data_IF_975945077330
#
_entry.id   IF_975945077330
#
_cell.length_a   1.000
_cell.length_b   1.000
_cell.length_c   1.000
_cell.angle_alpha   90.00
_cell.angle_beta   90.00
_cell.angle_gamma   90.00
#
_symmetry.space_group_name_H-M   'P 1'
#
loop_
_entity.id
_entity.type
_entity.pdbx_description
1 polymer ?
#
# COMPACT_ATOMS: atom_id res chain seq x y z
N UNK A 1 20.72 -3.03 -6.48
CA UNK A 1 20.65 -2.12 -5.03
C UNK A 1 19.25 -3.11 -4.75
N UNK A 2 19.23 -3.46 -4.13
CA UNK A 2 18.03 -3.79 -3.37
C UNK A 2 16.40 -3.00 -3.10
N UNK A 3 17.09 -1.39 -2.50
CA UNK A 3 16.12 -0.54 -2.68
C UNK A 3 15.44 0.22 -4.06
N UNK A 4 15.75 -0.38 -4.93
CA UNK A 4 15.08 -0.19 -6.25
C UNK A 4 13.96 -0.90 -6.29
N UNK A 5 13.52 -1.99 -6.06
CA UNK A 5 12.78 -2.48 -6.25
C UNK A 5 11.30 -2.41 -5.54
N UNK A 6 10.02 -2.78 -6.18
CA UNK A 6 8.70 -2.23 -5.75
C UNK A 6 8.19 -2.75 -4.60
N UNK A 7 8.64 -3.79 -3.96
CA UNK A 7 8.20 -4.68 -2.99
C UNK A 7 8.93 -3.95 -1.26
N UNK A 8 9.54 -2.59 -1.80
CA UNK A 8 9.74 -1.70 -0.90
C UNK A 8 9.27 -0.17 -1.27
N UNK A 9 8.33 -0.08 -1.84
CA UNK A 9 7.63 1.32 -2.26
C UNK A 9 6.59 1.27 -1.94
N UNK A 10 5.87 1.82 -1.76
CA UNK A 10 4.30 2.21 -1.52
C UNK A 10 3.11 2.20 -2.39
N UNK A 11 2.77 0.38 -3.02
CA UNK A 11 2.29 0.28 -3.85
C UNK A 11 2.08 -1.24 -3.62
N UNK A 12 1.50 -2.18 -4.83
CA UNK A 12 0.94 -3.15 -4.65
C UNK A 12 2.27 -3.99 -6.10
N UNK A 13 3.05 -5.51 -5.64
CA UNK A 13 3.41 -6.35 -6.57
C UNK A 13 2.07 -7.45 -6.53
N UNK A 14 2.43 -7.94 -7.86
CA UNK A 14 2.12 -9.01 -8.47
C UNK A 14 3.31 -10.53 -8.45
N UNK A 15 3.18 -11.38 -7.76
CA UNK A 15 3.56 -12.61 -7.56
C UNK A 15 4.92 -12.39 -7.67
N UNK A 16 5.25 -11.57 -6.26
CA UNK A 16 6.73 -11.10 -6.13
C UNK A 16 7.38 -10.02 -7.40
N UNK A 17 6.87 -9.67 -8.28
CA UNK A 17 7.65 -9.29 -9.46
C UNK A 17 7.07 -7.40 -9.48
N UNK A 18 8.48 -6.67 -9.83
CA UNK A 18 8.51 -5.57 -10.04
C UNK A 18 7.48 -5.13 -11.42
N UNK A 19 7.34 -3.93 -11.28
CA UNK A 19 6.25 -3.15 -12.37
C UNK A 19 6.98 -2.99 -14.03
N UNK A 20 8.52 -3.30 -13.59
CA UNK A 20 9.39 -3.24 -14.66
C UNK A 20 10.31 -3.96 -14.50
N UNK A 21 10.88 -4.65 -15.47
CA UNK A 21 11.96 -5.35 -16.12
C UNK A 21 13.58 -4.45 -15.24
N UNK A 22 14.29 -5.37 -14.53
CA UNK A 22 15.40 -4.42 -14.46
C UNK A 22 16.37 -5.69 -14.62
N UNK A 23 17.88 -5.29 -15.79
CA UNK A 23 18.15 -5.80 -16.48
C UNK A 23 19.51 -5.58 -15.97
N UNK A 24 20.27 -4.38 -15.06
CA UNK A 24 21.10 -3.91 -14.34
C UNK A 24 20.87 -3.63 -13.36
N UNK A 25 22.10 -3.18 -12.69
CA UNK A 25 21.95 -2.51 -11.12
C UNK A 25 21.21 -0.77 -11.26
N UNK A 26 21.18 -0.43 -12.85
CA UNK A 26 21.02 1.02 -12.99
C UNK A 26 19.95 1.32 -14.19
N UNK A 27 19.44 -0.22 -14.62
CA UNK A 27 19.27 -0.12 -15.85
C UNK A 27 17.64 -1.27 -15.38
N UNK A 28 16.71 0.06 -15.70
CA UNK A 28 14.87 -1.09 -16.54
C UNK A 28 14.91 -0.75 -17.46
N UNK A 29 13.87 -1.81 -18.15
CA UNK A 29 13.30 -1.57 -19.61
C UNK A 29 11.78 -1.82 -18.92
N UNK A 30 10.95 -2.24 -20.06
CA UNK A 30 10.16 -2.45 -20.37
C UNK A 30 9.26 -1.77 -19.44
N UNK A 31 9.12 -0.36 -19.68
CA UNK A 31 8.65 0.85 -18.95
C UNK A 31 7.13 1.05 -18.68
N UNK A 32 6.73 0.41 -17.72
CA UNK A 32 5.11 0.49 -17.65
C UNK A 32 4.87 1.84 -18.10
N UNK A 33 3.28 1.55 -18.66
CA UNK A 33 2.58 2.80 -19.09
C UNK A 33 1.40 3.33 -18.13
N UNK A 34 1.54 4.11 -17.46
CA UNK A 34 0.13 4.78 -16.91
C UNK A 34 -0.78 5.59 -17.57
N UNK A 35 -1.52 5.45 -16.98
CA UNK A 35 -3.32 5.99 -17.67
C UNK A 35 -3.79 6.63 -16.46
N UNK A 36 -4.12 7.95 -16.38
CA UNK A 36 -4.89 8.44 -15.60
C UNK A 36 -6.46 8.31 -16.17
N UNK A 37 -7.05 7.49 -14.92
CA UNK A 37 -8.40 7.09 -15.28
C UNK A 37 -9.07 8.18 -15.33
N UNK A 38 -9.33 9.10 -13.82
CA UNK A 38 -9.98 10.46 -12.86
C UNK A 38 -8.85 10.88 -12.33
N UNK A 39 -9.23 12.54 -12.22
CA UNK A 39 -9.14 13.58 -11.82
C UNK A 39 -10.02 14.83 -10.86
N UNK A 40 -10.08 14.86 -9.90
CA UNK A 40 -11.20 15.86 -9.42
C UNK A 40 -10.29 16.16 -8.12
N UNK A 41 -11.08 17.22 -7.46
CA UNK A 41 -10.22 18.13 -6.64
C UNK A 41 -9.43 17.05 -5.88
N UNK A 42 -10.32 16.40 -4.94
CA UNK A 42 -9.85 15.74 -3.76
C UNK A 42 -9.66 13.80 -3.81
N UNK A 43 -9.86 13.40 -5.34
CA UNK A 43 -9.69 12.56 -5.74
C UNK A 43 -8.82 12.15 -7.36
N UNK A 44 -8.19 11.26 -7.17
CA UNK A 44 -7.19 10.78 -8.04
C UNK A 44 -7.27 9.54 -8.28
N UNK A 45 -7.49 8.68 -9.51
CA UNK A 45 -7.47 7.40 -9.84
C UNK A 45 -6.99 7.08 -11.18
N UNK A 46 -5.70 6.15 -11.24
CA UNK A 46 -5.19 5.82 -12.12
C UNK A 46 -4.84 3.90 -12.64
N UNK A 47 -4.20 3.89 -13.70
CA UNK A 47 -3.45 2.66 -13.43
C UNK A 47 -2.55 2.59 -14.84
N UNK A 48 -1.93 1.41 -14.18
CA UNK A 48 -0.77 0.81 -15.21
C UNK A 48 -0.47 -0.43 -15.84
N UNK A 49 0.12 -0.69 -16.84
CA UNK A 49 0.39 -1.99 -17.41
C UNK A 49 1.24 -3.14 -16.88
N UNK A 50 2.28 -2.44 -15.86
CA UNK A 50 3.40 -3.17 -15.19
C UNK A 50 2.96 -4.83 -15.08
N UNK A 51 1.62 -5.51 -14.81
CA UNK A 51 1.65 -6.53 -14.41
C UNK A 51 0.87 -6.92 -15.03
N UNK A 52 0.65 -6.96 -17.21
CA UNK A 52 -0.48 -8.13 -17.75
C UNK A 52 0.03 -9.39 -17.57
N UNK A 53 -1.02 -9.86 -17.60
CA UNK A 53 -2.65 -9.90 -17.73
C UNK A 53 -3.27 -9.22 -16.63
N UNK A 54 -2.38 -8.72 -15.50
CA UNK A 54 -3.12 -8.68 -14.21
C UNK A 54 -3.63 -6.74 -14.34
N UNK A 55 -4.81 -6.46 -14.36
CA UNK A 55 -4.85 -4.83 -14.03
C UNK A 55 -4.50 -4.40 -12.64
N UNK A 56 -4.33 -3.39 -12.33
CA UNK A 56 -3.71 -2.65 -11.47
C UNK A 56 -4.25 -0.98 -11.44
N UNK A 57 -5.44 -0.61 -10.70
CA UNK A 57 -6.25 0.45 -10.46
C UNK A 57 -5.94 0.57 -8.94
N UNK A 58 -4.81 2.11 -8.86
CA UNK A 58 -5.24 2.54 -7.49
C UNK A 58 -5.93 4.18 -7.65
N UNK A 59 -6.90 3.93 -6.62
CA UNK A 59 -7.65 5.45 -6.66
C UNK A 59 -6.76 5.97 -4.81
N UNK A 60 -6.59 7.54 -4.89
CA UNK A 60 -6.23 8.14 -3.86
C UNK A 60 -6.93 9.21 -3.69
N UNK A 61 -8.11 9.21 -2.43
CA UNK A 61 -8.99 10.12 -2.11
C UNK A 61 -8.53 11.27 -1.03
N UNK A 62 -8.61 12.36 -0.97
CA UNK A 62 -8.31 13.28 0.16
C UNK A 62 -9.38 13.80 0.73
N UNK A 63 -9.67 13.33 2.18
CA UNK A 63 -10.44 13.66 3.07
C UNK A 63 -10.60 14.89 4.01
N UNK A 64 -11.96 15.05 5.22
CA UNK A 64 -11.51 16.19 5.47
C UNK A 64 -10.63 15.87 6.82
N UNK A 65 -9.74 17.50 6.97
CA UNK A 65 -9.32 16.84 8.47
C UNK A 65 -7.85 16.27 8.02
N UNK A 66 -7.23 15.73 6.90
CA UNK A 66 -5.79 15.68 6.15
C UNK A 66 -6.00 14.15 6.84
N UNK A 67 -7.42 13.53 6.53
CA UNK A 67 -7.06 11.99 6.63
C UNK A 67 -7.10 11.67 4.63
N UNK A 68 -6.66 10.46 4.41
CA UNK A 68 -6.51 9.90 3.25
C UNK A 68 -6.94 8.26 3.20
N UNK A 69 -7.82 8.14 1.94
CA UNK A 69 -7.90 6.83 1.61
C UNK A 69 -7.66 5.97 0.33
N UNK A 70 -6.74 5.32 0.35
CA UNK A 70 -6.16 5.10 -0.77
C UNK A 70 -6.29 2.82 -0.62
N UNK A 71 -7.34 3.13 -2.39
CA UNK A 71 -7.58 1.85 -2.73
C UNK A 71 -7.05 1.02 -4.11
N UNK A 72 -6.55 0.16 -3.86
CA UNK A 72 -5.90 -0.94 -4.66
C UNK A 72 -6.78 -1.63 -5.41
N UNK A 73 -7.76 -1.57 -6.38
CA UNK A 73 -7.80 -2.71 -7.39
C UNK A 73 -6.97 -3.71 -8.31
N UNK A 74 -6.80 -4.75 -7.98
CA UNK A 74 -6.30 -5.84 -8.79
C UNK A 74 -7.41 -6.66 -9.26
N UNK A 75 -7.39 -7.08 -10.68
CA UNK A 75 -8.48 -7.97 -11.29
C UNK A 75 -7.30 -8.85 -12.31
N UNK A 76 -7.58 -10.01 -12.23
CA UNK A 76 -7.10 -11.35 -13.17
C UNK A 76 -8.24 -12.23 -13.25
N UNK A 77 -7.92 -12.96 -14.61
CA UNK A 77 -8.70 -14.20 -14.54
C UNK A 77 -8.30 -15.51 -13.99
N UNK A 78 -7.23 -15.54 -13.20
CA UNK A 78 -6.47 -17.09 -12.25
C UNK A 78 -5.96 -16.10 -10.91
N UNK A 79 -5.97 -17.34 -10.50
CA UNK A 79 -5.50 -16.87 -8.57
C UNK A 79 -3.89 -16.01 -9.00
N UNK A 80 -3.94 -14.99 -8.07
CA UNK A 80 -2.59 -14.54 -7.99
C UNK A 80 -1.82 -14.30 -6.52
N UNK A 81 -0.52 -14.17 -6.58
CA UNK A 81 -0.31 -13.31 -4.97
C UNK A 81 0.02 -12.33 -5.14
N UNK A 82 -0.87 -11.16 -4.09
CA UNK A 82 -0.64 -9.67 -4.39
C UNK A 82 -0.38 -9.23 -2.91
N UNK A 83 0.70 -8.59 -2.98
CA UNK A 83 0.61 -7.70 -1.48
C UNK A 83 0.91 -6.00 -1.86
N UNK A 84 0.24 -5.48 -1.00
CA UNK A 84 0.17 -4.13 -0.54
C UNK A 84 1.27 -4.01 0.08
N UNK A 85 2.37 -2.55 -0.17
CA UNK A 85 3.15 -2.67 0.42
C UNK A 85 3.11 -0.75 1.60
N UNK A 86 3.84 -0.87 2.43
CA UNK A 86 3.97 0.80 3.10
C UNK A 86 5.31 0.67 3.67
N UNK A 87 5.75 1.66 3.47
CA UNK A 87 7.17 1.76 4.06
C UNK A 87 6.86 3.05 4.68
N UNK A 88 6.95 3.26 6.15
CA UNK A 88 6.69 4.35 7.31
C UNK A 88 8.22 4.68 7.60
N UNK A 89 7.95 5.87 8.40
CA UNK A 89 9.11 6.22 9.15
C UNK A 89 9.53 5.64 10.32
N UNK A 90 10.48 5.62 10.71
CA UNK A 90 10.94 4.41 11.70
C UNK A 90 10.56 5.69 13.09
N UNK A 91 9.30 5.34 13.44
CA UNK A 91 8.73 6.03 14.50
C UNK A 91 8.29 4.94 15.46
N UNK A 92 8.28 5.17 17.10
CA UNK A 92 7.46 4.24 17.99
C UNK A 92 6.18 3.78 17.29
N UNK A 93 6.09 2.63 17.40
CA UNK A 93 4.50 2.38 16.79
C UNK A 93 3.75 0.88 17.98
N UNK A 94 2.81 0.90 17.56
CA UNK A 94 1.79 -0.39 18.24
C UNK A 94 1.03 -0.98 17.31
N UNK A 95 0.88 -1.96 17.55
CA UNK A 95 -0.32 -2.22 16.40
C UNK A 95 -1.58 -3.43 17.05
N UNK A 96 -2.75 -3.35 16.63
CA UNK A 96 -3.67 -4.25 16.84
C UNK A 96 -4.64 -4.53 16.03
N UNK A 97 -4.99 -5.68 15.23
CA UNK A 97 -5.28 -6.54 14.02
C UNK A 97 -4.16 -5.53 12.76
N UNK A 98 -5.51 -5.51 12.37
CA UNK A 98 -5.38 -4.57 10.99
C UNK A 98 -5.10 -2.83 11.18
N UNK A 99 -4.92 -2.40 12.45
CA UNK A 99 -4.71 -1.18 12.69
C UNK A 99 -2.89 -0.55 13.12
N UNK A 100 -2.71 0.00 12.40
CA UNK A 100 -0.88 0.59 13.51
C UNK A 100 -1.22 2.04 13.88
N UNK A 101 -0.73 2.27 14.49
CA UNK A 101 -0.32 3.61 15.25
C UNK A 101 1.13 4.16 15.36
N UNK A 102 0.96 5.03 14.88
CA UNK A 102 2.50 6.06 15.02
C UNK A 102 2.61 7.16 16.03
N UNK A 103 3.40 7.01 16.78
CA UNK A 103 3.68 7.90 17.65
C UNK A 103 4.66 9.05 17.24
N UNK A 104 3.97 10.56 16.87
CA UNK A 104 5.02 11.36 16.13
C UNK A 104 4.53 12.64 17.57
N UNK A 105 5.57 12.88 18.21
CA UNK A 105 5.57 13.96 19.28
C UNK A 105 4.52 13.81 20.47
N UNK A 106 3.62 14.80 20.01
CA UNK A 106 2.38 14.10 20.97
C UNK A 106 0.94 13.63 20.23
N UNK A 107 1.08 13.26 19.58
CA UNK A 107 0.26 12.59 18.37
C UNK A 107 0.25 11.50 17.89
N UNK A 108 -0.73 10.74 18.02
CA UNK A 108 -0.70 9.42 17.22
C UNK A 108 -1.89 9.24 15.33
N UNK A 109 -1.02 9.19 14.94
CA UNK A 109 -0.77 8.83 13.02
C UNK A 109 -1.77 7.09 13.38
N UNK A 110 -2.87 7.06 12.99
CA UNK A 110 -3.07 6.09 12.29
C UNK A 110 -2.81 5.59 11.02
N UNK A 111 -2.42 4.28 10.73
CA UNK A 111 -2.52 3.49 9.48
C UNK A 111 -3.41 2.20 9.24
N UNK A 112 -4.25 2.33 8.95
CA UNK A 112 -5.44 0.82 9.15
C UNK A 112 -5.60 0.19 7.36
N UNK A 113 -5.50 -0.89 7.18
CA UNK A 113 -4.93 -1.94 6.24
C UNK A 113 -6.01 -2.98 5.88
N UNK A 114 -6.94 -3.15 4.93
CA UNK A 114 -7.42 -4.48 4.29
C UNK A 114 -7.91 -4.70 3.48
N UNK A 115 -9.03 -5.63 3.42
CA UNK A 115 -9.06 -6.37 1.62
C UNK A 115 -10.65 -6.43 2.04
N UNK A 116 -11.44 -6.55 1.22
CA UNK A 116 -12.79 -6.48 1.14
C UNK A 116 -13.19 -8.18 0.83
N UNK A 117 -12.12 -8.28 -0.07
CA UNK A 117 -12.98 -9.77 -0.80
C UNK A 117 -12.03 -10.87 -0.44
N UNK A 118 -10.71 -10.86 0.45
CA UNK A 118 -9.92 -11.49 0.78
C UNK A 118 -9.86 -11.85 2.40
N UNK A 119 -9.28 -13.38 2.66
CA UNK A 119 -8.46 -13.21 3.51
C UNK A 119 -6.79 -12.31 3.79
N UNK A 120 -6.82 -11.42 4.30
CA UNK A 120 -5.66 -10.85 3.85
C UNK A 120 -4.58 -11.69 5.31
N UNK A 121 -3.32 -11.42 5.10
CA UNK A 121 -2.32 -11.78 5.79
C UNK A 121 -1.20 -10.74 5.93
N UNK A 122 -1.59 -10.12 7.11
CA UNK A 122 -0.62 -9.06 7.59
C UNK A 122 0.31 -8.88 8.10
N UNK A 123 1.78 -8.47 7.84
CA UNK A 123 3.11 -8.40 8.73
C UNK A 123 3.71 -7.24 8.59
N UNK A 124 4.26 -6.81 9.54
CA UNK A 124 4.95 -5.12 9.96
C UNK A 124 6.22 -5.91 10.48
N UNK A 125 6.72 -5.27 10.06
CA UNK A 125 8.60 -5.43 10.76
C UNK A 125 9.71 -4.22 10.58
N UNK A 126 10.42 -4.40 11.34
CA UNK A 126 11.69 -3.09 11.31
C UNK A 126 12.54 -3.38 10.88
N UNK A 127 13.48 -2.78 9.88
CA UNK A 127 14.68 -3.16 9.47
C UNK A 127 15.41 -4.86 9.61
N UNK A 128 14.52 -5.48 8.95
CA UNK A 128 14.61 -6.79 8.62
C UNK A 128 16.23 -6.82 8.06
N UNK A 129 16.89 -7.62 9.00
CA UNK A 129 18.37 -7.93 8.35
C UNK A 129 18.51 -8.93 7.64
N UNK A 130 17.40 -10.16 7.39
CA UNK A 130 17.73 -11.16 6.28
C UNK A 130 17.01 -10.53 4.39
N UNK A 131 16.06 -9.35 4.66
CA UNK A 131 15.54 -9.21 3.50
C UNK A 131 15.60 -7.42 3.27
N UNK A 132 15.32 -6.72 2.83
CA UNK A 132 15.20 -5.72 2.57
C UNK A 132 13.70 -4.44 2.76
N UNK A 133 13.06 -5.31 3.47
CA UNK A 133 11.84 -4.84 4.32
C UNK A 133 12.42 -4.01 5.30
N UNK A 134 11.93 -3.00 5.58
CA UNK A 134 11.83 -1.77 6.67
C UNK A 134 13.12 -0.82 6.75
N UNK A 135 13.78 -0.50 5.29
CA UNK A 135 15.10 0.10 4.95
C UNK A 135 14.88 1.26 4.24
N UNK A 136 15.25 2.49 4.39
CA UNK A 136 14.99 3.60 3.82
C UNK A 136 16.48 4.31 3.70
N UNK A 137 17.06 4.67 2.96
CA UNK A 137 18.53 5.59 2.45
C UNK A 137 17.97 6.75 1.59
N UNK A 138 18.43 8.09 2.72
CA UNK A 138 18.52 9.24 2.24
C UNK A 138 20.07 10.08 1.71
N UNK A 139 21.09 8.77 1.67
CA UNK A 139 22.41 9.23 1.18
C UNK A 139 22.95 7.86 1.15
N UNK A 140 23.87 8.11 -0.24
CA UNK A 140 24.40 6.89 -0.74
C UNK A 140 25.28 6.50 0.50
N UNK A 141 25.45 4.84 0.58
CA UNK A 141 26.24 3.77 1.30
C UNK A 141 25.51 4.29 2.65
N UNK A 142 24.87 4.48 2.95
CA UNK A 142 23.85 4.44 4.34
C UNK A 142 22.19 4.20 4.30
N UNK A 143 21.89 3.30 4.65
CA UNK A 143 20.94 2.72 4.92
C UNK A 143 20.53 2.61 6.31
N UNK A 144 18.73 3.54 6.93
CA UNK A 144 18.45 3.43 8.16
C UNK A 144 17.04 2.82 8.33
N UNK A 145 16.89 2.33 9.43
CA UNK A 145 15.68 1.53 9.87
C UNK A 145 14.13 2.61 9.17
N UNK A 146 13.81 1.72 9.41
CA UNK A 146 11.83 2.59 8.72
C UNK A 146 10.83 1.13 9.06
N UNK A 147 9.59 1.26 8.86
CA UNK A 147 8.46 0.30 9.57
C UNK A 147 8.00 -0.49 8.08
N UNK A 148 8.29 -1.47 7.86
CA UNK A 148 7.56 -1.58 6.46
C UNK A 148 6.27 -2.96 6.76
N UNK A 149 5.06 -2.76 6.48
CA UNK A 149 4.03 -3.16 6.51
C UNK A 149 3.54 -3.45 4.97
N UNK A 150 3.31 -4.47 5.01
CA UNK A 150 2.42 -5.75 4.00
C UNK A 150 1.55 -6.32 3.90
N UNK A 151 0.52 -6.16 3.45
CA UNK A 151 -0.83 -7.23 3.42
C UNK A 151 -0.76 -8.03 1.85
N UNK A 152 -1.13 -8.93 2.54
CA UNK A 152 -0.87 -9.77 1.62
C UNK A 152 -2.66 -10.81 0.99
N UNK A 153 -2.51 -11.01 -0.26
CA UNK A 153 -3.84 -12.13 -0.32
C UNK A 153 -3.36 -12.94 -1.83
N UNK A 154 -3.83 -14.34 -1.69
CA UNK A 154 -4.01 -15.22 -3.01
C UNK A 154 -5.53 -15.39 -3.20
N UNK A 155 -5.71 -14.40 -4.61
CA UNK A 155 -6.74 -14.44 -5.01
C UNK A 155 -6.81 -13.82 -6.79
N UNK A 156 -7.54 -14.48 -7.66
CA UNK A 156 -7.88 -13.83 -8.62
C UNK A 156 -8.57 -12.38 -8.68
N UNK A 157 -9.28 -11.39 -7.97
CA UNK A 157 -9.40 -10.20 -7.88
C UNK A 157 -9.55 -10.13 -6.09
N UNK A 158 -8.37 -8.88 -5.68
CA UNK A 158 -8.33 -8.24 -4.92
C UNK A 158 -8.37 -6.63 -4.53
N UNK A 159 -9.52 -6.25 -3.57
CA UNK A 159 -9.16 -4.76 -3.55
C UNK A 159 -8.64 -4.76 -1.89
N UNK A 160 -7.80 -4.02 -1.86
CA UNK A 160 -6.96 -3.59 -1.09
C UNK A 160 -7.91 -2.02 -0.68
N UNK A 161 -7.71 -1.82 0.20
CA UNK A 161 -8.12 -0.61 1.12
C UNK A 161 -6.82 -0.01 2.30
N UNK A 162 -6.40 1.58 2.45
CA UNK A 162 -5.87 1.47 3.45
C UNK A 162 -6.15 3.67 3.85
N UNK A 163 -6.77 3.29 5.14
CA UNK A 163 -6.84 4.29 5.53
C UNK A 163 -5.34 5.20 6.57
N UNK A 164 -5.15 6.44 6.12
CA UNK A 164 -4.44 7.18 6.88
C UNK A 164 -5.51 8.16 7.61
N UNK A 165 -5.17 8.63 8.71
CA UNK A 165 -6.04 9.36 10.03
C UNK A 165 -4.69 9.46 11.21
N UNK A 166 -5.92 9.74 11.92
CA UNK A 166 -5.94 9.32 13.65
C UNK A 166 -6.05 8.11 14.43
N UNK A 167 -5.86 8.16 15.73
CA UNK A 167 -5.96 7.69 16.64
C UNK A 167 -7.53 7.34 17.02
N UNK A 168 -8.50 8.24 16.96
CA UNK A 168 -9.67 8.29 17.47
C UNK A 168 -10.54 7.77 16.14
N UNK A 169 -10.16 8.03 14.97
CA UNK A 169 -10.83 7.58 13.46
C UNK A 169 -11.15 6.24 13.48
N UNK A 170 -12.59 5.79 13.39
CA UNK A 170 -13.40 4.49 13.16
C UNK A 170 -13.28 3.97 11.91
N UNK A 171 -12.97 3.03 12.10
CA UNK A 171 -12.76 2.44 10.32
C UNK A 171 -13.61 1.08 10.42
N UNK A 172 -14.44 1.28 9.33
CA UNK A 172 -15.46 -0.39 9.72
C UNK A 172 -15.88 -0.88 8.25
N UNK A 173 -15.59 -1.81 7.86
CA UNK A 173 -16.42 -2.75 6.79
C UNK A 173 -17.49 -3.11 6.90
N UNK A 174 -18.44 -2.86 6.51
CA UNK A 174 -20.18 -2.97 6.49
C UNK A 174 -20.41 -3.75 5.36
N UNK A 175 -20.61 -5.11 4.98
CA UNK A 175 -20.56 -5.61 3.10
C UNK A 175 -19.56 -5.19 2.50
N UNK A 176 -19.91 -4.35 1.12
CA UNK A 176 -19.01 -3.88 0.29
C UNK A 176 -18.51 -2.37 0.40
N UNK A 177 -18.81 -1.93 2.26
CA UNK A 177 -18.98 -0.72 2.20
C UNK A 177 -18.01 -0.22 3.20
N UNK A 178 -16.79 0.44 2.94
CA UNK A 178 -15.95 1.61 4.06
C UNK A 178 -16.60 2.27 4.82
N UNK A 179 -16.66 1.82 6.18
CA UNK A 179 -17.19 3.45 7.04
C UNK A 179 -16.30 4.02 7.85
N UNK A 180 -15.75 5.61 7.67
CA UNK A 180 -15.42 6.09 8.31
C UNK A 180 -15.83 7.31 9.16
N UNK A 181 -15.17 6.80 10.77
CA UNK A 181 -16.00 8.01 11.69
C UNK A 181 -17.87 7.28 11.43
N UNK A 182 -18.25 8.54 10.56
CA UNK A 182 -19.80 8.37 10.51
C UNK A 182 -20.29 8.52 8.79
N UNK A 183 -18.91 8.81 7.86
CA UNK A 183 -18.92 9.11 6.53
C UNK A 183 -19.09 7.56 5.87
N UNK A 184 -20.11 7.23 4.61
CA UNK A 184 -20.17 6.12 4.12
C UNK A 184 -19.43 5.73 2.90
N UNK A 185 -18.37 5.61 2.33
CA UNK A 185 -17.65 5.16 1.31
C UNK A 185 -17.91 3.96 0.56
N UNK A 186 -18.78 4.01 -0.66
CA UNK A 186 -19.13 3.05 -1.36
C UNK A 186 -17.82 2.80 -2.38
N UNK A 187 -16.99 1.35 -1.78
CA UNK A 187 -16.00 0.71 -2.63
C UNK A 187 -16.40 0.73 -3.98
N UNK A 188 -16.07 1.21 -4.87
CA UNK A 188 -16.15 0.60 -6.62
C UNK A 188 -16.56 -0.82 -6.77
#
# INVERSE_FOLDING_TARGET
NGLAHTSVHNTVTVDDKDQMTMVSRFTWTNWSKGKVLKHDKNYWQGEHDGYKPVSHERSVTAMEGDRWLVVDHLNAQGSHHYALHWLLNDYLFEHSGDSILLSVEEMKYKLQVGTMNANGSLSIVRADPATTRGWRSRYYGHKEPAISVMLEADQPQVMFWTFFGFENDVVEIVGDTLKINSETIQLP
#
